data_IF_911592310535
#
_entry.id   IF_911592310535
#
_cell.length_a   1.000
_cell.length_b   1.000
_cell.length_c   1.000
_cell.angle_alpha   90.00
_cell.angle_beta   90.00
_cell.angle_gamma   90.00
#
_symmetry.space_group_name_H-M   'P 1'
#
loop_
_entity.id
_entity.type
_entity.pdbx_description
1 polymer ?
#
# COMPACT_ATOMS: atom_id res chain seq x y z
N UNK A 1 45.05 -30.06 57.03
CA UNK A 1 44.36 -28.77 57.12
C UNK A 1 44.33 -28.60 55.54
N UNK A 2 43.15 -29.38 55.25
CA UNK A 2 42.25 -29.43 53.71
C UNK A 2 41.77 -27.97 53.45
N UNK A 3 42.48 -27.32 52.15
CA UNK A 3 42.23 -26.05 51.91
C UNK A 3 40.85 -26.53 50.95
N UNK A 4 39.72 -26.40 51.53
CA UNK A 4 38.53 -26.38 50.59
C UNK A 4 38.66 -24.79 49.70
N UNK A 5 38.54 -25.51 48.49
CA UNK A 5 38.92 -24.28 46.94
C UNK A 5 37.17 -23.78 47.33
N UNK A 6 36.92 -22.57 47.37
CA UNK A 6 35.58 -21.82 47.20
C UNK A 6 35.91 -21.53 45.62
N UNK A 7 34.81 -22.84 44.84
CA UNK A 7 34.39 -21.97 43.59
C UNK A 7 33.57 -21.43 44.04
N UNK A 8 33.89 -20.02 43.40
CA UNK A 8 33.95 -18.97 43.13
C UNK A 8 32.17 -19.28 42.06
N UNK A 9 30.89 -18.64 42.34
CA UNK A 9 29.63 -18.86 41.80
C UNK A 9 29.66 -18.41 40.80
N UNK A 10 29.71 -19.38 39.71
CA UNK A 10 29.33 -18.95 37.73
C UNK A 10 28.24 -17.88 38.06
N UNK A 11 28.90 -16.22 37.73
CA UNK A 11 27.65 -15.79 37.56
C UNK A 11 26.90 -15.97 36.09
N UNK A 12 25.36 -16.57 36.40
CA UNK A 12 24.94 -16.61 35.21
C UNK A 12 24.41 -15.51 34.29
N UNK A 13 24.59 -15.71 33.14
CA UNK A 13 24.47 -14.59 31.91
C UNK A 13 22.67 -14.52 32.18
N UNK A 14 21.78 -13.26 32.45
CA UNK A 14 20.91 -13.30 32.15
C UNK A 14 20.00 -13.20 31.05
N UNK A 15 19.17 -14.02 30.78
CA UNK A 15 18.60 -14.49 29.65
C UNK A 15 17.54 -13.33 29.59
N UNK A 16 16.86 -12.80 28.74
CA UNK A 16 15.28 -11.45 29.05
C UNK A 16 14.49 -12.06 28.42
N UNK A 17 14.44 -13.52 27.72
CA UNK A 17 13.18 -14.31 27.36
C UNK A 17 12.93 -15.07 28.54
N UNK A 18 13.68 -15.60 29.21
CA UNK A 18 13.37 -16.89 30.13
C UNK A 18 13.02 -15.72 31.54
N UNK A 19 13.12 -14.62 31.70
CA UNK A 19 12.75 -13.35 32.91
C UNK A 19 11.40 -13.04 32.71
N UNK A 20 11.34 -12.82 31.13
CA UNK A 20 9.53 -12.22 30.78
C UNK A 20 8.67 -13.26 30.81
N UNK A 21 8.90 -14.57 30.85
CA UNK A 21 8.47 -15.69 31.23
C UNK A 21 8.37 -15.93 32.37
N UNK A 22 8.83 -15.88 33.50
CA UNK A 22 8.72 -16.24 34.63
C UNK A 22 7.91 -14.68 35.25
N UNK A 23 8.34 -13.81 34.90
CA UNK A 23 7.54 -12.61 34.88
C UNK A 23 5.83 -12.58 34.73
N UNK A 24 5.97 -12.76 33.65
CA UNK A 24 3.96 -12.98 33.21
C UNK A 24 3.54 -14.25 34.44
N UNK A 25 4.42 -15.32 34.88
CA UNK A 25 3.36 -16.59 35.61
C UNK A 25 3.45 -15.70 36.81
N UNK A 26 3.92 -14.58 36.77
CA UNK A 26 3.51 -14.21 38.43
C UNK A 26 2.69 -12.65 38.47
N UNK A 27 2.00 -12.89 37.52
CA UNK A 27 0.87 -11.38 36.99
C UNK A 27 1.46 -10.32 36.48
N UNK A 28 3.14 -10.56 36.23
CA UNK A 28 3.57 -9.20 35.06
C UNK A 28 2.91 -8.97 34.02
N UNK A 29 3.27 -7.68 33.39
CA UNK A 29 2.90 -7.74 31.94
C UNK A 29 3.85 -6.27 31.38
N UNK A 30 3.98 -6.78 29.99
CA UNK A 30 5.07 -5.45 30.12
C UNK A 30 4.32 -5.17 28.48
N UNK A 31 4.79 -4.21 27.51
CA UNK A 31 4.60 -3.73 26.01
C UNK A 31 5.46 -2.28 26.01
N UNK A 32 5.58 -2.33 24.23
CA UNK A 32 6.20 -0.93 23.91
C UNK A 32 6.00 -0.02 23.44
N UNK A 33 5.91 0.95 24.09
CA UNK A 33 5.07 2.37 23.40
C UNK A 33 5.57 2.47 22.53
N UNK A 34 4.50 3.85 21.61
CA UNK A 34 4.94 4.11 19.90
C UNK A 34 6.44 4.63 20.14
N UNK A 35 7.34 5.37 21.36
CA UNK A 35 8.40 6.18 21.24
C UNK A 35 9.64 5.12 21.66
N UNK A 36 8.70 3.63 21.54
CA UNK A 36 9.92 2.27 21.78
C UNK A 36 10.93 2.41 23.38
N UNK A 37 10.02 3.39 24.17
CA UNK A 37 9.92 2.81 25.46
C UNK A 37 9.25 1.62 26.33
N UNK A 38 9.92 0.69 26.88
CA UNK A 38 10.09 -0.15 27.84
C UNK A 38 8.62 0.12 28.84
N UNK A 39 7.41 -0.31 28.95
CA UNK A 39 6.98 -0.24 30.03
C UNK A 39 6.57 -1.25 30.62
N UNK A 40 6.79 -2.00 32.17
CA UNK A 40 7.06 -3.26 32.69
C UNK A 40 5.90 -2.81 33.83
N UNK A 41 4.40 -3.66 33.99
CA UNK A 41 3.89 -2.94 35.37
C UNK A 41 3.42 -4.58 35.81
N UNK A 42 2.67 -4.86 37.40
CA UNK A 42 2.02 -5.97 37.49
C UNK A 42 0.67 -5.55 37.57
N UNK A 43 -0.15 -6.95 36.99
CA UNK A 43 -1.55 -6.78 37.02
C UNK A 43 -1.76 -7.42 38.15
N UNK A 44 -2.66 -6.54 38.81
CA UNK A 44 -3.38 -6.57 40.80
C UNK A 44 -4.50 -7.67 40.41
N UNK A 45 -5.22 -7.46 39.31
CA UNK A 45 -6.30 -8.85 39.29
C UNK A 45 -6.30 -10.14 39.26
N UNK A 46 -6.52 -10.97 40.27
CA UNK A 46 -6.86 -12.98 40.16
C UNK A 46 -5.29 -13.09 40.61
N UNK A 47 -4.48 -12.33 41.08
CA UNK A 47 -3.27 -12.91 41.81
C UNK A 47 -2.79 -12.98 43.13
N UNK A 48 -2.36 -13.73 43.47
CA UNK A 48 -2.03 -13.91 45.01
C UNK A 48 -1.02 -12.64 45.58
N UNK A 49 -0.81 -12.27 46.99
CA UNK A 49 -0.25 -11.25 47.30
C UNK A 49 1.31 -11.65 47.06
N UNK A 50 1.50 -12.93 47.32
CA UNK A 50 2.62 -13.35 47.01
C UNK A 50 3.19 -13.20 45.83
N UNK A 51 2.96 -13.76 44.80
CA UNK A 51 2.73 -13.92 42.97
C UNK A 51 3.27 -12.22 43.26
N UNK A 52 2.41 -11.49 43.55
CA UNK A 52 2.27 -10.03 43.37
C UNK A 52 3.98 -9.16 44.16
N UNK A 53 4.58 -9.42 45.24
CA UNK A 53 5.25 -9.39 46.00
C UNK A 53 6.93 -9.90 45.66
N UNK A 54 6.60 -10.97 44.51
CA UNK A 54 8.23 -11.67 43.92
C UNK A 54 7.43 -10.57 42.39
N UNK A 55 6.97 -10.74 41.83
CA UNK A 55 6.77 -9.95 40.56
C UNK A 55 7.52 -8.52 40.87
N UNK A 56 6.93 -8.00 42.07
CA UNK A 56 7.55 -6.68 42.30
C UNK A 56 9.18 -6.50 42.74
N UNK A 57 9.51 -7.67 42.78
CA UNK A 57 11.09 -7.92 43.81
C UNK A 57 11.65 -7.93 42.09
N UNK A 58 11.29 -8.77 41.45
CA UNK A 58 11.67 -8.97 40.02
C UNK A 58 12.31 -8.05 39.31
N UNK A 59 10.96 -6.77 39.61
CA UNK A 59 11.27 -5.38 38.73
C UNK A 59 11.89 -4.43 39.33
N UNK A 60 12.30 -4.59 41.20
CA UNK A 60 13.08 -3.86 41.25
C UNK A 60 14.59 -4.66 41.87
N UNK A 61 14.60 -5.81 41.00
CA UNK A 61 16.08 -6.34 40.52
C UNK A 61 16.51 -5.89 39.61
N UNK A 62 15.78 -5.50 38.13
CA UNK A 62 16.33 -5.30 37.16
C UNK A 62 17.11 -3.81 37.11
N UNK A 63 18.67 -4.34 36.78
CA UNK A 63 19.84 -3.27 36.54
C UNK A 63 19.42 -2.55 35.19
N UNK A 64 19.75 -1.29 34.71
CA UNK A 64 19.70 -0.57 33.64
C UNK A 64 20.17 -1.78 32.64
N UNK A 65 21.42 -2.62 32.65
CA UNK A 65 21.71 -3.27 31.58
C UNK A 65 20.98 -3.87 31.09
N UNK A 66 20.23 -4.61 32.20
CA UNK A 66 19.02 -5.50 31.78
C UNK A 66 17.87 -5.33 31.27
N UNK A 67 17.05 -3.67 31.64
CA UNK A 67 16.43 -3.53 31.10
C UNK A 67 16.81 -3.29 29.85
N UNK A 68 18.10 -2.48 29.56
CA UNK A 68 18.00 -2.30 28.36
C UNK A 68 17.93 -3.78 26.82
N UNK A 69 18.42 -5.27 27.52
CA UNK A 69 18.76 -6.37 27.02
C UNK A 69 16.72 -6.46 26.63
N UNK A 70 15.80 -6.44 27.76
CA UNK A 70 14.75 -6.39 27.50
C UNK A 70 14.14 -5.79 26.31
N UNK A 71 14.18 -4.06 26.58
CA UNK A 71 14.29 -3.37 25.20
C UNK A 71 14.86 -3.73 23.65
N UNK A 72 16.08 -3.90 23.74
CA UNK A 72 16.67 -5.05 22.59
C UNK A 72 15.82 -5.54 22.22
N UNK A 73 15.57 -6.63 23.39
CA UNK A 73 14.78 -8.15 22.68
C UNK A 73 13.37 -7.73 22.08
N UNK A 74 13.05 -6.46 22.97
CA UNK A 74 11.11 -6.40 23.07
C UNK A 74 11.31 -5.50 21.80
N UNK A 75 11.93 -4.56 21.10
CA UNK A 75 12.44 -3.83 20.13
C UNK A 75 11.99 -4.26 18.99
N UNK A 76 10.55 -4.28 17.90
CA UNK A 76 10.70 -5.13 16.87
C UNK A 76 11.70 -4.94 16.54
N UNK A 77 12.02 -5.92 15.76
CA UNK A 77 13.53 -6.07 14.45
C UNK A 77 13.22 -4.86 13.64
N UNK A 78 14.30 -3.88 13.55
CA UNK A 78 14.14 -2.76 12.76
C UNK A 78 13.63 -3.20 11.15
N UNK A 79 12.66 -3.30 11.04
CA UNK A 79 11.93 -4.06 9.88
C UNK A 79 12.89 -3.22 8.70
N UNK A 80 13.96 -3.91 7.98
CA UNK A 80 14.75 -3.57 7.33
C UNK A 80 13.49 -3.69 5.96
N UNK A 81 12.74 -2.06 6.00
CA UNK A 81 11.79 -1.97 4.87
C UNK A 81 12.66 -2.03 3.55
N UNK A 82 13.41 -2.81 3.09
CA UNK A 82 13.73 -3.06 1.90
C UNK A 82 12.46 -2.08 1.61
N UNK A 83 12.54 -1.32 0.60
CA UNK A 83 11.47 -0.82 0.49
C UNK A 83 11.24 -1.50 -0.83
N UNK A 84 9.56 -2.10 -1.21
CA UNK A 84 9.42 -3.02 -2.07
C UNK A 84 9.97 -2.72 -3.44
N UNK A 85 10.19 -3.33 -3.81
CA UNK A 85 10.90 -3.06 -5.63
C UNK A 85 9.47 -2.92 -6.09
N UNK A 86 8.56 -2.54 -6.16
CA UNK A 86 6.90 -2.00 -6.42
C UNK A 86 6.19 -2.06 -5.14
N UNK A 87 6.07 -0.53 -4.92
CA UNK A 87 5.12 -0.46 -3.54
C UNK A 87 3.49 -0.98 -3.54
N UNK A 88 3.16 -1.22 -5.09
CA UNK A 88 1.77 -1.68 -5.32
C UNK A 88 1.41 -2.97 -5.18
N UNK A 89 2.59 -3.96 -5.50
CA UNK A 89 2.68 -4.97 -5.52
C UNK A 89 2.52 -5.87 -4.04
N UNK A 90 3.25 -4.89 -2.91
CA UNK A 90 2.98 -5.42 -1.90
C UNK A 90 1.79 -4.67 -1.54
N UNK A 91 0.83 -3.99 -1.68
CA UNK A 91 -0.16 -3.31 -1.13
C UNK A 91 -1.33 -4.90 -1.79
N UNK A 92 -1.29 -5.01 -2.72
CA UNK A 92 -2.09 -5.38 -3.82
C UNK A 92 -1.91 -7.35 -2.93
N UNK A 93 -0.39 -7.64 -2.78
CA UNK A 93 -0.37 -8.79 -2.06
C UNK A 93 -0.89 -8.85 -0.58
N UNK A 94 -0.81 -7.72 -0.18
CA UNK A 94 -1.17 -7.94 1.40
C UNK A 94 -2.71 -7.86 1.80
N UNK A 95 -3.86 -7.10 0.51
CA UNK A 95 -4.98 -7.34 0.57
C UNK A 95 -5.26 -8.97 0.36
N UNK A 96 -4.86 -9.28 -0.43
CA UNK A 96 -4.74 -11.43 -1.01
C UNK A 96 -4.36 -11.60 0.72
N UNK A 97 -3.67 -11.38 1.61
CA UNK A 97 -3.47 -11.90 2.79
C UNK A 97 -4.59 -11.75 3.90
N UNK A 98 -5.31 -10.26 4.02
CA UNK A 98 -6.36 -9.84 4.36
C UNK A 98 -7.38 -11.25 3.80
N UNK A 99 -7.66 -11.58 1.90
CA UNK A 99 -8.52 -12.36 2.17
C UNK A 99 -8.22 -13.68 2.32
N UNK A 100 -7.49 -14.13 2.51
CA UNK A 100 -7.05 -15.62 2.71
C UNK A 100 -7.38 -15.84 3.96
N UNK A 101 -6.81 -14.95 4.96
CA UNK A 101 -6.87 -15.33 6.48
C UNK A 101 -8.40 -15.05 6.67
N UNK A 102 -9.15 -13.82 6.06
CA UNK A 102 -10.44 -14.36 6.26
C UNK A 102 -11.09 -15.33 6.73
N UNK A 103 -10.72 -15.36 5.38
CA UNK A 103 -11.56 -17.32 4.79
C UNK A 103 -11.01 -18.58 5.82
N UNK A 104 -10.20 -18.09 6.50
CA UNK A 104 -9.52 -19.25 7.18
C UNK A 104 -10.13 -18.96 8.81
N UNK A 105 -10.47 -17.42 8.94
CA UNK A 105 -11.53 -17.31 9.95
C UNK A 105 -13.11 -17.68 9.70
N UNK A 106 -13.49 -17.32 9.06
CA UNK A 106 -14.61 -18.26 8.52
C UNK A 106 -14.59 -19.77 9.03
N UNK A 107 -13.68 -20.46 8.55
CA UNK A 107 -13.43 -21.75 8.33
C UNK A 107 -13.72 -21.89 9.89
N UNK A 108 -12.73 -21.17 10.61
CA UNK A 108 -11.95 -21.58 12.49
C UNK A 108 -13.55 -21.76 12.83
N UNK A 109 -14.55 -20.80 12.71
CA UNK A 109 -15.63 -20.12 13.25
C UNK A 109 -16.97 -21.42 12.71
N UNK A 110 -16.73 -22.02 11.38
CA UNK A 110 -17.78 -23.07 11.09
C UNK A 110 -17.42 -24.20 12.04
N UNK A 111 -15.53 -24.82 12.13
CA UNK A 111 -15.48 -25.67 13.32
C UNK A 111 -15.27 -25.62 14.45
N UNK A 112 -15.36 -24.49 14.85
CA UNK A 112 -15.12 -23.96 16.68
C UNK A 112 -16.54 -23.17 17.07
N UNK A 113 -17.78 -22.76 16.13
CA UNK A 113 -18.54 -21.84 16.69
C UNK A 113 -18.11 -20.80 16.92
N UNK A 114 -18.97 -19.89 17.66
CA UNK A 114 -18.22 -18.27 18.13
C UNK A 114 -16.99 -18.39 19.10
N UNK A 115 -16.47 -19.50 19.80
CA UNK A 115 -15.38 -19.38 20.38
C UNK A 115 -14.13 -20.08 19.79
N UNK A 116 -13.17 -19.23 19.19
CA UNK A 116 -11.85 -19.76 18.68
C UNK A 116 -11.23 -19.97 19.77
N UNK A 117 -10.43 -21.23 19.45
CA UNK A 117 -9.29 -21.04 20.71
C UNK A 117 -8.34 -19.96 20.69
N UNK A 118 -7.81 -19.04 21.74
CA UNK A 118 -7.41 -17.80 21.88
C UNK A 118 -6.28 -17.85 20.81
N UNK A 119 -5.25 -18.77 20.95
CA UNK A 119 -3.93 -18.55 20.14
C UNK A 119 -3.97 -18.78 18.60
N UNK A 120 -5.42 -19.27 17.78
CA UNK A 120 -5.59 -18.92 16.79
C UNK A 120 -6.43 -17.80 16.49
N UNK A 121 -7.02 -17.25 17.26
CA UNK A 121 -7.49 -16.20 17.23
C UNK A 121 -6.58 -14.68 16.88
N UNK A 122 -5.30 -14.87 17.87
CA UNK A 122 -4.66 -13.78 18.83
C UNK A 122 -3.65 -13.51 16.86
N UNK A 123 -3.34 -15.59 16.76
CA UNK A 123 -2.65 -15.36 15.16
C UNK A 123 -3.15 -14.78 13.71
N UNK A 124 -4.66 -14.58 13.74
CA UNK A 124 -5.38 -14.73 12.31
C UNK A 124 -5.73 -12.99 12.60
N UNK A 125 -5.87 -12.62 13.70
CA UNK A 125 -6.27 -11.27 13.73
C UNK A 125 -4.67 -10.39 13.33
N UNK A 126 -3.43 -10.52 14.15
CA UNK A 126 -2.35 -10.13 13.96
C UNK A 126 -1.93 -10.14 12.65
N UNK A 127 -2.30 -11.45 11.88
CA UNK A 127 -1.99 -11.43 10.70
C UNK A 127 -2.69 -10.63 9.74
N UNK A 128 -3.83 -10.26 9.89
CA UNK A 128 -4.84 -8.88 9.56
C UNK A 128 -4.41 -8.10 9.53
N UNK A 129 -3.87 -7.36 10.88
CA UNK A 129 -3.54 -6.24 11.08
C UNK A 129 -2.85 -6.43 10.23
N UNK A 130 -1.49 -6.65 10.54
CA UNK A 130 -0.17 -6.64 9.41
C UNK A 130 -0.05 -6.22 7.95
N UNK A 131 -1.26 -7.03 7.25
CA UNK A 131 -1.68 -6.81 6.29
C UNK A 131 -2.32 -5.49 6.02
N UNK A 132 -3.80 -5.00 6.82
CA UNK A 132 -3.92 -3.92 6.81
C UNK A 132 -2.88 -2.63 6.82
N UNK A 133 -2.42 -3.16 8.10
CA UNK A 133 -0.75 -1.73 8.36
C UNK A 133 -0.28 -1.38 7.17
N UNK A 134 0.08 -2.33 6.36
CA UNK A 134 0.83 -2.64 4.94
C UNK A 134 -0.19 -1.46 3.93
N UNK A 135 -1.11 -2.31 4.02
CA UNK A 135 -2.25 -1.67 2.87
C UNK A 135 -2.52 0.10 3.07
N UNK A 136 -2.48 0.39 4.55
CA UNK A 136 -2.75 1.91 4.98
C UNK A 136 -1.35 2.35 4.90
N UNK A 137 0.07 2.28 5.16
CA UNK A 137 0.90 3.52 5.27
C UNK A 137 1.83 3.34 3.91
N UNK A 138 1.76 2.38 2.69
CA UNK A 138 2.42 2.46 1.62
C UNK A 138 1.39 3.70 0.51
N UNK A 139 1.85 3.91 0.07
CA UNK A 139 0.93 5.03 -1.05
C UNK A 139 1.34 4.59 -2.57
N UNK A 140 -0.11 4.01 -2.76
CA UNK A 140 -0.70 3.25 -4.15
C UNK A 140 -0.04 4.23 -5.31
N UNK A 141 0.37 3.98 -6.20
CA UNK A 141 1.50 4.33 -7.53
C UNK A 141 0.44 4.05 -8.89
N UNK A 142 -0.31 3.27 -8.99
CA UNK A 142 -1.09 2.26 -9.62
C UNK A 142 -2.28 2.22 -9.66
N UNK A 143 -3.00 2.05 -10.60
CA UNK A 143 -4.51 1.65 -9.95
C UNK A 143 -5.36 0.65 -9.70
N UNK A 144 -4.42 -0.40 -9.33
CA UNK A 144 -4.34 -1.90 -8.90
C UNK A 144 -3.96 -1.85 -7.23
N UNK A 145 -2.93 -1.18 -6.99
CA UNK A 145 -2.90 -0.45 -5.49
C UNK A 145 -3.85 0.50 -5.08
N UNK A 146 -4.43 1.33 -5.56
CA UNK A 146 -5.83 1.92 -5.30
C UNK A 146 -6.91 1.46 -5.17
N UNK A 147 -6.82 0.15 -5.82
CA UNK A 147 -8.41 -0.19 -5.91
C UNK A 147 -8.40 -1.68 -4.70
N UNK A 148 -7.25 -1.85 -4.08
CA UNK A 148 -6.43 -3.00 -2.90
C UNK A 148 -6.83 -1.83 -1.85
N UNK A 149 -7.18 -0.54 -2.16
CA UNK A 149 -7.25 0.86 -0.42
C UNK A 149 -8.34 0.69 -0.54
N UNK A 150 -8.74 0.92 -1.36
CA UNK A 150 -10.36 0.81 -1.74
C UNK A 150 -11.34 -0.14 -0.91
N UNK A 151 -11.06 -1.83 -1.21
CA UNK A 151 -11.27 -2.46 -0.63
C UNK A 151 -11.01 -2.78 0.50
N UNK A 152 -10.00 -2.68 1.29
CA UNK A 152 -10.01 -2.06 2.32
C UNK A 152 -10.77 -1.70 3.16
N UNK A 153 -10.89 -0.02 2.55
CA UNK A 153 -12.03 0.91 3.40
C UNK A 153 -12.97 0.01 3.74
N UNK A 154 -13.98 -0.83 2.17
CA UNK A 154 -15.06 -1.25 2.82
C UNK A 154 -15.18 -2.00 3.60
N UNK A 155 -13.48 -2.68 4.42
CA UNK A 155 -14.22 -3.68 4.79
C UNK A 155 -14.55 -2.78 6.42
N UNK A 156 -14.04 -1.90 6.40
CA UNK A 156 -14.33 -1.16 7.95
C UNK A 156 -15.95 -0.11 8.01
N UNK A 157 -16.47 -0.52 6.82
CA UNK A 157 -18.09 0.39 6.07
C UNK A 157 -19.19 -0.68 6.15
N UNK A 158 -18.92 -1.85 5.71
CA UNK A 158 -19.64 -3.26 4.75
C UNK A 158 -20.09 -3.78 6.76
N UNK A 159 -21.48 -3.55 6.92
CA UNK A 159 -22.01 -4.88 7.67
C UNK A 159 -21.66 -5.99 8.01
N UNK A 160 -21.53 -6.54 9.36
CA UNK A 160 -21.29 -7.76 9.12
C UNK A 160 -22.02 -8.88 8.46
N UNK A 161 -21.68 -10.01 8.39
CA UNK A 161 -22.54 -10.82 7.49
C UNK A 161 -22.42 -10.82 5.92
N UNK A 162 -23.40 -10.70 5.21
CA UNK A 162 -23.47 -10.99 3.52
C UNK A 162 -22.61 -9.82 3.01
N UNK A 163 -22.54 -8.12 3.47
CA UNK A 163 -21.90 -6.97 3.10
C UNK A 163 -20.19 -7.72 2.93
N UNK A 164 -19.99 -7.72 4.46
CA UNK A 164 -18.32 -8.00 4.72
C UNK A 164 -18.26 -9.27 3.93
N UNK A 165 -19.02 -10.20 3.51
CA UNK A 165 -18.38 -11.32 3.06
C UNK A 165 -18.32 -11.20 1.24
N UNK A 166 -19.22 -10.67 0.56
CA UNK A 166 -19.09 -9.89 -0.14
C UNK A 166 -17.80 -8.90 -0.53
N UNK A 167 -17.31 -7.82 -0.11
CA UNK A 167 -16.52 -7.16 0.59
C UNK A 167 -14.78 -8.14 0.27
N UNK A 168 -14.98 -8.91 1.04
CA UNK A 168 -13.80 -9.86 1.33
C UNK A 168 -13.71 -11.06 -0.50
N UNK A 169 -14.38 -11.15 -1.08
CA UNK A 169 -14.80 -12.17 -2.68
C UNK A 169 -14.28 -10.73 -3.77
N UNK A 170 -14.07 -9.78 -3.38
CA UNK A 170 -14.53 -8.46 -4.13
C UNK A 170 -15.28 -8.25 -5.16
N UNK A 171 -16.60 -9.07 -4.78
CA UNK A 171 -17.94 -8.88 -5.75
C UNK A 171 -18.48 -7.28 -5.53
N UNK A 172 -18.32 -6.67 -6.54
CA UNK A 172 -19.21 -5.75 -6.70
C UNK A 172 -20.57 -5.94 -6.97
N UNK A 173 -20.99 -6.63 -7.46
CA UNK A 173 -22.37 -6.50 -7.64
C UNK A 173 -23.33 -7.06 -6.79
N UNK A 174 -22.33 -7.96 -5.83
CA UNK A 174 -23.37 -7.93 -4.33
C UNK A 174 -23.26 -6.84 -3.69
N UNK A 175 -22.58 -5.92 -3.60
CA UNK A 175 -22.50 -4.53 -2.91
C UNK A 175 -23.25 -3.48 -3.86
N UNK A 176 -23.95 -3.92 -4.87
CA UNK A 176 -24.66 -2.63 -6.14
C UNK A 176 -26.13 -2.97 -5.47
N UNK A 177 -26.91 -2.65 -4.13
CA UNK A 177 -27.74 -3.05 -3.80
C UNK A 177 -28.54 -1.20 -3.83
N UNK A 178 -29.50 -0.91 -3.85
CA UNK A 178 -30.25 0.65 -3.68
C UNK A 178 -30.39 0.69 -2.04
N UNK A 179 -30.49 0.01 -1.39
CA UNK A 179 -30.45 0.02 -0.22
C UNK A 179 -29.08 0.32 0.78
N UNK A 180 -27.89 0.34 -0.16
CA UNK A 180 -26.46 1.00 0.48
C UNK A 180 -26.33 2.13 0.70
N UNK A 181 -25.28 1.94 1.80
CA UNK A 181 -25.05 3.28 2.20
C UNK A 181 -24.19 4.32 1.49
N UNK A 182 -24.68 5.43 1.48
CA UNK A 182 -24.06 6.42 0.23
C UNK A 182 -22.28 6.15 0.36
N UNK A 183 -22.10 6.24 1.32
CA UNK A 183 -20.57 6.61 1.31
C UNK A 183 -20.17 4.92 0.64
N UNK A 184 -20.37 4.19 0.74
CA UNK A 184 -20.25 2.59 0.49
C UNK A 184 -20.95 2.45 -0.77
N UNK A 185 -21.64 2.87 -1.62
CA UNK A 185 -22.21 3.33 -2.96
C UNK A 185 -21.11 4.02 -3.46
N UNK A 186 -19.81 5.07 -2.90
CA UNK A 186 -19.36 5.78 -3.28
C UNK A 186 -18.22 5.30 -3.78
N UNK A 187 -17.26 4.85 -3.10
CA UNK A 187 -16.45 3.40 -3.04
C UNK A 187 -16.30 2.50 -4.07
N UNK A 188 -17.80 1.42 -4.34
CA UNK A 188 -18.13 0.80 -5.37
C UNK A 188 -18.17 1.40 -6.18
N UNK A 189 -18.38 2.64 -6.79
CA UNK A 189 -18.10 3.34 -7.79
C UNK A 189 -16.88 3.67 -8.28
N UNK A 190 -16.15 4.29 -7.67
CA UNK A 190 -14.72 4.54 -7.35
C UNK A 190 -13.82 3.04 -7.89
N UNK A 191 -14.19 1.87 -7.56
CA UNK A 191 -13.94 0.94 -8.01
C UNK A 191 -14.42 0.42 -9.18
N UNK A 192 -15.39 -0.09 -9.36
CA UNK A 192 -16.06 0.36 -10.91
C UNK A 192 -15.34 1.22 -12.24
N UNK A 193 -14.79 2.31 -11.98
CA UNK A 193 -14.30 3.60 -12.30
C UNK A 193 -13.09 2.93 -12.60
N UNK A 194 -12.13 2.32 -12.19
CA UNK A 194 -10.60 2.07 -11.86
C UNK A 194 -10.71 0.65 -12.58
N UNK A 195 -11.55 -0.43 -12.78
CA UNK A 195 -11.68 -1.10 -13.53
C UNK A 195 -11.97 -1.21 -14.71
N UNK A 196 -13.10 0.20 -15.13
CA UNK A 196 -13.25 0.52 -16.69
C UNK A 196 -11.79 1.11 -16.78
N UNK A 197 -11.12 2.27 -16.41
CA UNK A 197 -9.89 2.75 -17.07
C UNK A 197 -9.25 1.54 -17.04
N UNK A 198 -8.94 0.83 -16.32
CA UNK A 198 -7.83 -0.54 -16.48
C UNK A 198 -8.20 -1.74 -17.95
N UNK A 199 -9.29 -1.46 -17.76
CA UNK A 199 -9.91 -2.72 -19.17
C UNK A 199 -9.74 -1.85 -20.21
N UNK A 200 -10.18 -0.58 -20.56
CA UNK A 200 -9.66 1.03 -21.21
C UNK A 200 -7.65 0.31 -21.63
N UNK A 201 -7.15 0.34 -20.47
CA UNK A 201 -5.62 0.50 -20.72
C UNK A 201 -4.83 -0.48 -20.98
N UNK A 202 -6.17 -2.07 -21.26
CA UNK A 202 -5.32 -3.72 -22.01
C UNK A 202 -6.36 -3.20 -22.76
N UNK A 203 -7.39 -2.48 -23.75
CA UNK A 203 -7.70 -2.36 -25.15
C UNK A 203 -6.94 -2.10 -25.54
N UNK A 204 -5.84 -2.63 -26.81
CA UNK A 204 -4.57 -2.03 -27.58
C UNK A 204 -5.87 -1.36 -28.31
N UNK A 205 -6.57 -1.63 -28.81
CA UNK A 205 -8.00 -0.55 -29.74
C UNK A 205 -8.28 0.89 -28.93
N UNK A 206 -8.23 0.82 -27.43
CA UNK A 206 -8.80 1.94 -27.00
C UNK A 206 -7.35 2.92 -27.59
N UNK A 207 -6.30 2.41 -27.07
CA UNK A 207 -5.07 2.97 -27.48
C UNK A 207 -4.87 3.20 -29.10
N UNK A 208 -5.19 2.17 -29.98
CA UNK A 208 -5.29 2.66 -31.60
C UNK A 208 -6.42 3.66 -31.89
N UNK A 209 -7.58 3.60 -31.14
CA UNK A 209 -8.18 4.56 -31.37
C UNK A 209 -7.88 6.01 -31.49
N UNK A 210 -7.02 6.06 -30.34
CA UNK A 210 -6.63 7.09 -30.46
C UNK A 210 -5.12 7.51 -31.15
N UNK A 211 -4.93 6.48 -31.19
CA UNK A 211 -3.51 6.61 -32.66
C UNK A 211 -3.77 6.19 -33.79
N UNK A 212 -4.76 5.76 -34.29
CA UNK A 212 -4.84 5.03 -35.68
C UNK A 212 -6.28 5.25 -36.32
N UNK A 213 -7.23 5.87 -34.93
CA UNK A 213 -8.75 5.51 -35.89
C UNK A 213 -8.97 6.50 -36.94
N UNK A 214 -8.68 6.46 -38.49
CA UNK A 214 -8.79 6.98 -39.60
C UNK A 214 -8.41 8.10 -40.07
N UNK A 215 -6.88 7.92 -39.54
CA UNK A 215 -6.15 9.37 -40.28
C UNK A 215 -6.31 9.67 -41.57
N UNK A 216 -7.47 9.95 -42.29
CA UNK A 216 -7.40 10.78 -43.55
C UNK A 216 -7.24 12.38 -43.80
N UNK A 217 -7.19 12.78 -42.93
CA UNK A 217 -6.11 14.58 -42.33
C UNK A 217 -5.01 14.57 -42.44
N UNK A 218 -4.18 14.77 -43.42
CA UNK A 218 -2.46 15.33 -42.59
C UNK A 218 -2.69 16.39 -41.76
N UNK A 219 -3.48 16.13 -40.44
CA UNK A 219 -2.66 17.17 -39.65
C UNK A 219 -1.56 17.13 -38.84
N UNK A 220 -1.02 18.44 -38.92
CA UNK A 220 0.87 18.26 -38.36
C UNK A 220 1.15 17.34 -37.10
N UNK A 221 0.25 16.68 -36.16
CA UNK A 221 0.47 15.76 -35.44
C UNK A 221 0.91 14.77 -36.70
N UNK A 222 0.10 14.45 -36.83
CA UNK A 222 0.15 12.67 -37.91
C UNK A 222 1.25 12.98 -39.01
N UNK A 223 1.44 14.13 -39.49
CA UNK A 223 3.23 14.27 -40.04
C UNK A 223 4.30 14.48 -39.38
N UNK A 224 4.23 15.21 -38.04
CA UNK A 224 5.52 14.39 -36.97
C UNK A 224 4.89 12.87 -36.65
N UNK A 225 4.05 11.92 -36.19
CA UNK A 225 4.50 11.22 -35.81
C UNK A 225 4.43 10.41 -36.72
N UNK A 226 4.20 10.43 -38.18
CA UNK A 226 4.89 9.61 -39.25
C UNK A 226 6.50 10.04 -39.44
N UNK A 227 6.49 11.09 -39.36
CA UNK A 227 8.18 11.67 -39.96
C UNK A 227 9.05 11.10 -38.22
N UNK A 228 8.80 11.39 -37.07
CA UNK A 228 9.20 10.62 -35.96
C UNK A 228 9.82 8.89 -36.18
N UNK A 229 8.65 8.09 -36.62
CA UNK A 229 8.82 6.62 -36.66
C UNK A 229 9.76 6.55 -38.01
N UNK A 230 9.33 7.20 -39.52
CA UNK A 230 10.15 7.11 -40.41
C UNK A 230 12.22 7.67 -40.09
N UNK A 231 11.72 8.26 -38.99
CA UNK A 231 13.35 8.86 -38.74
C UNK A 231 13.67 8.05 -38.07
N UNK A 232 13.09 7.25 -36.90
CA UNK A 232 13.78 5.82 -36.08
C UNK A 232 14.11 4.70 -37.00
N UNK A 233 13.06 4.23 -37.51
CA UNK A 233 13.31 3.53 -38.60
C UNK A 233 14.51 3.32 -39.90
N UNK A 234 15.16 4.65 -39.95
CA UNK A 234 16.00 4.96 -40.37
C UNK A 234 15.52 5.35 -41.96
N UNK A 235 14.69 5.65 -42.32
CA UNK A 235 13.50 5.91 -43.86
C UNK A 235 13.36 7.13 -44.06
N UNK A 236 13.52 8.21 -43.20
CA UNK A 236 13.69 9.77 -43.10
C UNK A 236 14.96 10.34 -43.00
N UNK A 237 15.15 11.53 -43.35
CA UNK A 237 16.48 12.31 -43.09
C UNK A 237 16.50 13.13 -41.85
N UNK A 238 17.35 13.59 -41.42
CA UNK A 238 17.14 14.33 -39.88
C UNK A 238 16.26 15.70 -40.00
N UNK A 239 16.91 16.57 -41.37
CA UNK A 239 15.64 17.52 -42.24
C UNK A 239 14.54 17.43 -42.01
N UNK A 240 14.18 16.56 -42.72
CA UNK A 240 12.66 16.02 -43.07
C UNK A 240 11.94 15.60 -41.60
N UNK A 241 12.55 15.45 -40.70
CA UNK A 241 11.94 15.22 -39.22
C UNK A 241 12.28 16.11 -38.46
N UNK A 242 12.95 17.37 -38.68
CA UNK A 242 12.86 18.39 -38.01
C UNK A 242 11.93 19.47 -37.87
N UNK A 243 11.67 19.74 -40.10
CA UNK A 243 10.70 19.80 -40.41
C UNK A 243 9.20 19.66 -39.97
N UNK A 244 9.61 18.39 -40.00
CA UNK A 244 7.98 17.84 -39.02
C UNK A 244 7.24 18.47 -37.79
N UNK A 245 8.73 18.82 -37.23
CA UNK A 245 8.67 18.82 -35.86
C UNK A 245 8.55 20.56 -35.80
N UNK A 246 8.73 21.47 -36.50
CA UNK A 246 8.43 22.74 -36.79
C UNK A 246 7.31 22.87 -37.50
N UNK A 247 6.53 22.13 -38.00
CA UNK A 247 5.10 22.65 -38.38
C UNK A 247 4.25 21.98 -37.13
N UNK A 248 4.85 21.20 -36.30
CA UNK A 248 4.01 20.51 -35.42
C UNK A 248 3.28 21.90 -34.06
N UNK A 249 4.81 22.30 -34.32
CA UNK A 249 5.32 23.60 -33.48
C UNK A 249 3.99 24.81 -33.59
N UNK A 250 4.39 24.94 -34.99
CA UNK A 250 3.46 26.30 -35.59
C UNK A 250 2.20 25.96 -36.12
N UNK A 251 1.75 24.63 -35.95
CA UNK A 251 0.21 24.19 -35.89
C UNK A 251 -0.94 24.68 -34.71
N UNK A 252 -1.87 25.37 -34.62
CA UNK A 252 -2.80 25.46 -33.84
C UNK A 252 -3.74 24.95 -33.90
N UNK A 253 -3.90 23.79 -32.56
CA UNK A 253 -5.16 22.99 -32.36
C UNK A 253 -6.15 23.39 -32.76
N UNK A 254 -7.72 23.11 -32.81
CA UNK A 254 -8.94 23.50 -33.15
C UNK A 254 -9.61 23.18 -32.12
N UNK A 255 -9.25 21.93 -31.72
CA UNK A 255 -10.12 21.52 -30.75
C UNK A 255 -9.25 20.73 -29.26
N UNK A 256 -9.80 20.68 -27.95
CA UNK A 256 -9.27 20.34 -26.70
C UNK A 256 -8.26 19.07 -27.46
N UNK A 257 -9.22 18.10 -27.98
CA UNK A 257 -8.63 16.49 -28.45
C UNK A 257 -7.70 16.93 -29.51
N UNK A 258 -7.55 18.27 -30.46
CA UNK A 258 -6.14 18.32 -31.41
C UNK A 258 -4.93 18.90 -30.12
N UNK A 259 -5.21 19.85 -29.08
CA UNK A 259 -4.33 20.13 -28.42
C UNK A 259 -4.00 18.71 -27.37
N UNK A 260 -4.84 17.71 -26.52
CA UNK A 260 -3.68 16.70 -26.56
C UNK A 260 -2.80 15.85 -27.06
N UNK A 261 -3.56 16.08 -28.46
CA UNK A 261 -2.91 15.22 -29.78
C UNK A 261 -1.04 16.08 -29.50
N UNK A 262 -1.79 17.17 -29.74
CA UNK A 262 -0.22 18.18 -30.05
C UNK A 262 0.79 17.63 -28.93
N UNK A 263 0.05 18.42 -27.31
CA UNK A 263 1.12 17.90 -25.98
C UNK A 263 1.38 16.49 -26.23
N UNK A 264 0.72 15.12 -26.16
CA UNK A 264 1.28 14.54 -26.26
C UNK A 264 2.68 13.90 -27.37
N UNK A 265 2.25 14.45 -28.03
CA UNK A 265 3.41 14.27 -29.01
C UNK A 265 4.43 14.82 -29.10
N UNK A 266 4.55 16.40 -28.27
CA UNK A 266 5.51 16.99 -27.98
C UNK A 266 6.41 16.36 -26.46
N UNK A 267 5.94 15.89 -25.58
CA UNK A 267 6.18 15.16 -24.46
C UNK A 267 6.60 13.71 -24.54
N UNK A 268 5.46 12.93 -24.84
CA UNK A 268 5.98 11.55 -24.70
C UNK A 268 7.02 11.20 -24.36
N UNK A 269 8.17 11.37 -25.95
CA UNK A 269 9.34 10.69 -25.75
C UNK A 269 10.72 11.47 -25.65
N UNK A 270 10.14 12.26 -24.11
CA UNK A 270 11.41 13.15 -23.22
C UNK A 270 11.62 14.51 -24.24
N UNK A 271 10.42 15.16 -24.80
CA UNK A 271 10.79 16.26 -25.26
C UNK A 271 11.03 17.59 -24.35
N UNK A 272 11.71 18.50 -24.77
CA UNK A 272 11.94 19.26 -24.11
C UNK A 272 11.46 20.83 -24.67
N UNK A 273 10.49 21.40 -24.68
CA UNK A 273 10.24 22.10 -25.51
C UNK A 273 10.60 23.26 -24.87
N UNK A 274 11.42 24.75 -25.92
CA UNK A 274 11.95 25.47 -25.38
C UNK A 274 10.58 26.46 -24.56
N UNK A 275 10.91 27.48 -23.38
CA UNK A 275 10.26 28.13 -22.59
C UNK A 275 9.12 28.97 -23.25
N UNK A 276 9.59 29.28 -24.62
CA UNK A 276 8.44 30.03 -25.90
C UNK A 276 7.60 29.44 -25.98
N UNK A 277 7.89 27.61 -26.49
CA UNK A 277 6.67 26.83 -27.19
C UNK A 277 6.07 26.82 -25.93
N UNK A 278 6.37 26.46 -24.48
CA UNK A 278 5.56 26.50 -23.60
C UNK A 278 4.70 27.34 -23.36
N UNK A 279 4.97 28.45 -23.57
CA UNK A 279 4.43 29.94 -23.73
C UNK A 279 3.18 29.65 -24.24
N UNK A 280 3.68 29.54 -25.86
CA UNK A 280 2.75 29.06 -26.90
C UNK A 280 1.39 28.21 -26.73
N UNK A 281 2.17 26.79 -26.33
CA UNK A 281 1.15 26.14 -25.48
C UNK A 281 0.03 26.48 -24.65
N UNK A 282 0.35 27.08 -23.84
CA UNK A 282 -0.25 27.71 -22.05
C UNK A 282 -1.17 28.82 -23.39
N UNK A 283 -0.91 29.43 -23.82
CA UNK A 283 -1.76 30.33 -25.05
C UNK A 283 -3.23 29.44 -25.80
N UNK A 284 -2.53 28.42 -26.32
CA UNK A 284 -3.25 27.72 -26.93
C UNK A 284 -4.39 27.12 -26.10
N UNK A 285 -3.64 26.47 -25.02
CA UNK A 285 -5.02 25.85 -24.13
C UNK A 285 -5.82 27.21 -23.60
N UNK A 286 -5.56 28.21 -23.01
CA UNK A 286 -6.30 28.93 -22.64
C UNK A 286 -7.38 29.79 -23.69
N UNK A 287 -7.46 29.50 -24.98
CA UNK A 287 -8.14 29.85 -26.03
C UNK A 287 -9.45 28.83 -26.10
N UNK A 288 -8.80 27.27 -26.11
CA UNK A 288 -9.56 26.58 -25.76
C UNK A 288 -10.42 26.47 -24.94
N UNK A 289 -10.08 26.92 -23.38
CA UNK A 289 -11.21 27.17 -22.64
C UNK A 289 -11.65 28.29 -22.34
N UNK A 290 -11.60 28.97 -23.33
CA UNK A 290 -12.65 30.09 -23.21
C UNK A 290 -12.21 31.68 -22.15
N UNK A 291 -10.65 31.15 -22.27
CA UNK A 291 -9.86 32.27 -21.23
C UNK A 291 -9.48 33.36 -22.34
N UNK A 292 -9.29 33.59 -23.36
CA UNK A 292 -8.92 34.67 -24.73
C UNK A 292 -8.93 36.07 -24.20
#
# INVERSE_FOLDING_TARGET
MNAHSMIAPVAHAFNPREWLARFEELGGGYTMNPDGELIIGCIVAGRSEEDQRRAHAMLAALTSTQKKALRDLLRPEPVIRTRPHNPDRAIVDAWNVVGVTDRRLRQAFAEHGHQLPDSLEIELTTTMDAAEHTIHDVPATTLAGVEAKLWLALTHMADAGDQLAAVFRSDLAALDSPDTDWHLSLIVSAIKSIRAMQQAAQDPRAIDEITTESYSGSDAVSEYLAAYNAHNDGQTTEDDYIEAVWKLDDWCPATPRDFTRKFVALYRDGGQPSFERTRKLLEQAKHLVGEA
#
